data_IF_828261381317
#
_entry.id   IF_828261381317
#
_cell.length_a   1.000
_cell.length_b   1.000
_cell.length_c   1.000
_cell.angle_alpha   90.00
_cell.angle_beta   90.00
_cell.angle_gamma   90.00
#
_symmetry.space_group_name_H-M   'P 1'
#
loop_
_entity.id
_entity.type
_entity.pdbx_description
1 polymer ?
#
# COMPACT_ATOMS: atom_id res chain seq x y z
N UNK A 1 -7.95 -4.63 -10.60
CA UNK A 1 -7.82 -6.20 -11.36
C UNK A 1 -7.51 -6.63 -9.97
N UNK A 2 -6.82 -6.89 -9.69
CA UNK A 2 -6.34 -7.73 -8.19
C UNK A 2 -7.46 -8.53 -7.31
N UNK A 3 -8.41 -7.76 -7.08
CA UNK A 3 -10.01 -7.58 -6.31
C UNK A 3 -10.33 -9.12 -6.88
N UNK A 4 -10.22 -8.77 -8.15
CA UNK A 4 -11.52 -9.84 -8.73
C UNK A 4 -10.70 -11.26 -9.11
N UNK A 5 -9.46 -11.33 -9.08
CA UNK A 5 -8.31 -12.50 -8.75
C UNK A 5 -8.56 -13.39 -7.64
N UNK A 6 -8.79 -12.35 -6.29
CA UNK A 6 -8.64 -12.44 -5.23
C UNK A 6 -10.38 -13.28 -4.52
N UNK A 7 -11.27 -12.80 -5.39
CA UNK A 7 -12.42 -13.31 -5.60
C UNK A 7 -12.08 -14.67 -6.17
N UNK A 8 -12.25 -14.94 -7.70
CA UNK A 8 -12.30 -15.97 -8.16
C UNK A 8 -11.01 -16.89 -7.62
N UNK A 9 -9.77 -16.74 -6.82
CA UNK A 9 -9.12 -17.60 -6.32
C UNK A 9 -10.12 -18.00 -4.64
N UNK A 10 -10.87 -17.19 -3.65
CA UNK A 10 -11.85 -17.54 -3.22
C UNK A 10 -12.61 -17.96 -3.55
N UNK A 11 -13.59 -18.19 -4.38
CA UNK A 11 -14.43 -19.19 -4.93
C UNK A 11 -13.70 -20.94 -5.15
N UNK A 12 -12.50 -20.55 -5.84
CA UNK A 12 -11.99 -21.95 -6.57
C UNK A 12 -11.62 -22.84 -4.98
N UNK A 13 -11.02 -22.21 -3.85
CA UNK A 13 -10.54 -22.58 -2.41
C UNK A 13 -11.60 -22.71 -1.54
N UNK A 14 -12.81 -22.32 -1.46
CA UNK A 14 -14.22 -22.20 -0.77
C UNK A 14 -13.77 -21.20 0.47
N UNK A 15 -12.93 -20.24 0.09
CA UNK A 15 -12.92 -18.87 1.01
C UNK A 15 -13.66 -17.90 0.65
N UNK A 16 -14.83 -17.77 0.16
CA UNK A 16 -15.65 -16.80 -0.28
C UNK A 16 -15.92 -16.29 1.49
N UNK A 17 -16.09 -16.59 2.55
CA UNK A 17 -16.49 -15.90 3.61
C UNK A 17 -15.47 -15.24 3.96
N UNK A 18 -13.98 -15.70 4.18
CA UNK A 18 -12.70 -14.51 4.30
C UNK A 18 -12.40 -13.52 3.24
N UNK A 19 -12.75 -13.58 1.96
CA UNK A 19 -13.26 -12.76 1.16
C UNK A 19 -13.82 -11.72 1.48
N UNK A 20 -15.24 -12.45 1.42
CA UNK A 20 -16.10 -11.07 2.02
C UNK A 20 -16.05 -10.14 3.37
N UNK A 21 -15.32 -10.85 4.19
CA UNK A 21 -14.23 -9.83 5.01
C UNK A 21 -13.50 -8.91 4.90
N UNK A 22 -12.40 -8.93 4.18
CA UNK A 22 -11.33 -7.56 3.24
C UNK A 22 -12.42 -6.94 2.30
N UNK A 23 -13.61 -7.71 2.09
CA UNK A 23 -14.71 -6.35 1.17
C UNK A 23 -15.52 -5.51 2.04
N UNK A 24 -15.98 -6.38 2.86
CA UNK A 24 -16.82 -5.50 4.21
C UNK A 24 -15.59 -4.45 4.58
N UNK A 25 -14.35 -4.87 4.74
CA UNK A 25 -13.49 -4.01 5.82
C UNK A 25 -13.25 -2.54 4.92
N UNK A 26 -13.01 -2.76 3.07
CA UNK A 26 -12.70 -2.12 2.42
C UNK A 26 -14.11 -1.15 2.40
N UNK A 27 -15.34 -1.40 2.04
CA UNK A 27 -16.12 -0.60 1.92
C UNK A 27 -16.52 0.00 3.11
N UNK A 28 -16.64 -0.39 4.55
CA UNK A 28 -17.05 0.10 6.01
C UNK A 28 -15.58 0.94 5.83
N UNK A 29 -14.68 0.60 6.05
CA UNK A 29 -13.38 2.20 6.07
C UNK A 29 -13.58 2.86 5.27
N UNK A 30 -13.88 2.83 4.04
CA UNK A 30 -14.38 4.05 2.88
C UNK A 30 -15.61 4.86 3.31
N UNK A 31 -16.48 4.17 3.97
CA UNK A 31 -17.63 5.21 4.49
C UNK A 31 -17.29 5.90 5.77
N UNK A 32 -16.79 5.37 6.79
CA UNK A 32 -16.14 5.93 8.16
C UNK A 32 -15.40 7.20 7.58
N UNK A 33 -14.27 6.93 6.26
CA UNK A 33 -13.57 8.18 6.30
C UNK A 33 -14.33 9.03 5.32
N UNK A 34 -15.29 9.23 5.11
CA UNK A 34 -16.57 9.92 4.06
C UNK A 34 -17.25 10.54 5.21
N UNK A 35 -17.70 10.18 6.43
CA UNK A 35 -18.37 10.94 7.53
C UNK A 35 -17.85 11.28 8.09
N UNK A 36 -16.56 11.22 8.21
CA UNK A 36 -15.53 12.29 9.30
C UNK A 36 -14.90 13.10 8.37
N UNK A 37 -14.36 13.15 7.26
CA UNK A 37 -13.41 14.21 6.48
C UNK A 37 -14.67 14.90 5.36
N UNK A 38 -15.57 13.96 5.10
CA UNK A 38 -16.44 14.95 3.60
C UNK A 38 -16.46 13.96 2.43
N UNK A 39 -17.40 13.90 1.42
CA UNK A 39 -17.57 13.16 0.72
C UNK A 39 -16.76 13.42 -0.48
N UNK A 40 -15.87 14.60 -0.08
CA UNK A 40 -14.74 14.33 -1.32
C UNK A 40 -13.30 13.68 -1.34
N UNK A 41 -13.43 13.48 0.13
CA UNK A 41 -12.08 12.05 0.46
C UNK A 41 -12.33 11.02 0.36
N UNK A 42 -11.52 10.63 -0.88
CA UNK A 42 -11.54 9.12 -1.48
C UNK A 42 -10.43 8.92 -1.05
N UNK A 43 -10.04 7.28 -0.08
CA UNK A 43 -9.08 6.71 0.67
C UNK A 43 -9.73 5.45 -0.30
N UNK A 44 -8.76 5.03 -0.95
CA UNK A 44 -8.41 3.86 -1.80
C UNK A 44 -7.71 2.98 -1.19
N UNK A 45 -8.53 1.62 -1.11
CA UNK A 45 -7.40 0.18 -0.25
C UNK A 45 -6.04 0.40 -1.23
N UNK A 46 -5.23 0.32 -0.23
CA UNK A 46 -3.78 -0.57 -0.92
C UNK A 46 -3.73 -1.37 -1.37
N UNK A 47 -2.55 -1.96 -2.54
CA UNK A 47 -2.78 -3.11 -3.02
C UNK A 47 -2.47 -4.72 -2.15
N UNK A 48 -2.05 -4.29 -0.56
CA UNK A 48 -1.98 -4.55 0.01
C UNK A 48 -2.63 -5.71 0.77
N UNK A 49 -4.05 -4.76 1.01
CA UNK A 49 -5.06 -5.75 1.23
C UNK A 49 -5.37 -7.06 0.59
N UNK A 50 -5.36 -6.91 -0.79
CA UNK A 50 -6.05 -8.24 -1.66
C UNK A 50 -4.60 -8.93 -1.74
N UNK A 51 -3.54 -8.47 -2.20
CA UNK A 51 -2.16 -9.13 -1.85
C UNK A 51 -2.32 -10.41 -1.27
N UNK A 52 -1.98 -9.88 -0.09
CA UNK A 52 -2.07 -11.02 1.16
C UNK A 52 -2.68 -11.61 1.46
N UNK A 53 -3.87 -11.70 1.29
CA UNK A 53 -5.31 -12.38 0.73
C UNK A 53 -4.79 -13.39 -0.22
N UNK A 54 -4.39 -12.81 -1.33
CA UNK A 54 -4.01 -14.17 -2.37
C UNK A 54 -2.72 -14.96 -2.65
N UNK A 55 -1.81 -14.40 -1.87
CA UNK A 55 -0.44 -15.37 -1.55
C UNK A 55 -0.99 -16.10 -0.25
N UNK A 56 -1.91 -16.00 0.72
CA UNK A 56 -2.38 -16.97 1.66
C UNK A 56 -3.05 -17.51 1.38
N UNK A 57 -4.28 -17.66 0.13
CA UNK A 57 -5.03 -18.58 -0.46
C UNK A 57 -3.87 -19.53 -1.57
N UNK A 58 -2.77 -18.71 -1.69
CA UNK A 58 -1.94 -19.59 -2.67
C UNK A 58 -1.03 -20.76 -1.78
N UNK A 59 -1.27 -20.40 -0.40
CA UNK A 59 -0.34 -21.37 0.38
C UNK A 59 1.28 -20.60 0.48
N UNK A 60 1.40 -19.77 0.12
CA UNK A 60 2.85 -18.98 0.14
C UNK A 60 3.25 -18.39 1.76
N UNK A 61 4.35 -19.01 2.69
CA UNK A 61 4.50 -18.80 4.03
C UNK A 61 4.71 -17.30 4.34
N UNK A 62 4.15 -16.64 5.27
CA UNK A 62 3.55 -14.86 5.36
C UNK A 62 5.42 -14.14 5.29
N UNK A 63 6.22 -15.45 5.72
CA UNK A 63 8.05 -14.53 5.64
C UNK A 63 8.11 -14.29 4.12
N UNK A 64 7.59 -14.46 3.42
CA UNK A 64 7.90 -14.22 1.92
C UNK A 64 6.90 -13.48 1.45
N UNK A 65 5.90 -13.01 1.74
CA UNK A 65 5.13 -11.68 0.86
C UNK A 65 5.99 -9.96 0.88
N UNK A 66 7.31 -10.13 1.66
CA UNK A 66 8.07 -8.91 1.30
C UNK A 66 8.96 -9.12 0.67
N UNK A 67 9.53 -10.37 0.77
CA UNK A 67 10.95 -10.66 -0.73
C UNK A 67 9.92 -10.52 -1.88
N UNK A 68 8.85 -11.30 -1.90
CA UNK A 68 8.02 -11.18 -3.25
C UNK A 68 8.00 -9.66 -3.46
N UNK A 69 6.94 -8.53 -2.62
CA UNK A 69 7.08 -7.79 -2.86
C UNK A 69 8.27 -6.88 -3.58
N UNK A 70 9.09 -7.18 -2.92
CA UNK A 70 10.57 -6.19 -3.43
C UNK A 70 11.11 -6.66 -4.30
N UNK A 71 11.12 -8.51 -4.78
CA UNK A 71 11.27 -8.78 -6.11
C UNK A 71 10.70 -8.20 -7.27
N UNK A 72 9.35 -7.61 -6.76
CA UNK A 72 8.18 -7.61 -8.10
C UNK A 72 8.66 -6.00 -8.35
N UNK A 73 9.21 -5.02 -7.41
CA UNK A 73 9.95 -3.57 -7.20
C UNK A 73 11.19 -3.60 -7.88
N UNK A 74 11.47 -4.60 -7.94
CA UNK A 74 13.02 -4.37 -8.64
C UNK A 74 12.73 -4.03 -10.13
N UNK A 75 12.20 -4.48 -10.71
CA UNK A 75 12.16 -4.22 -12.31
C UNK A 75 12.03 -2.74 -12.50
N UNK A 76 11.03 -1.92 -11.44
CA UNK A 76 11.02 -0.31 -11.33
C UNK A 76 12.14 -0.21 -10.88
N UNK A 77 13.10 -0.44 -9.92
CA UNK A 77 14.66 0.21 -9.58
C UNK A 77 15.27 0.13 -10.68
N UNK A 78 15.21 -1.02 -11.52
CA UNK A 78 16.50 -1.13 -12.70
C UNK A 78 15.85 -0.30 -13.68
N UNK A 79 14.76 0.50 -14.07
CA UNK A 79 14.02 0.89 -14.69
C UNK A 79 14.78 2.63 -14.01
N UNK A 80 14.43 2.92 -13.13
CA UNK A 80 15.15 4.31 -12.48
C UNK A 80 16.66 4.20 -12.50
N UNK A 81 17.27 3.07 -12.09
CA UNK A 81 18.37 3.00 -12.79
C UNK A 81 19.28 3.24 -13.85
N UNK A 82 18.58 2.59 -14.85
CA UNK A 82 19.09 2.49 -16.20
C UNK A 82 18.53 4.44 -16.57
N UNK A 83 17.41 4.78 -16.11
CA UNK A 83 17.19 6.20 -16.56
C UNK A 83 18.39 7.49 -15.58
N UNK A 84 18.56 7.38 -14.61
CA UNK A 84 19.57 7.57 -13.69
C UNK A 84 21.14 7.84 -14.61
N UNK A 85 21.61 6.86 -15.20
CA UNK A 85 22.35 6.21 -15.73
C UNK A 85 22.68 7.23 -17.27
N UNK A 86 21.76 6.69 -17.96
CA UNK A 86 21.08 8.08 -19.13
C UNK A 86 21.05 9.36 -18.97
N UNK A 87 21.11 10.08 -17.66
CA UNK A 87 20.88 11.27 -17.97
C UNK A 87 22.74 11.86 -17.01
N UNK A 88 22.69 12.40 -16.50
CA UNK A 88 23.57 12.88 -15.40
C UNK A 88 24.89 12.27 -14.89
N UNK A 89 24.33 10.87 -14.57
CA UNK A 89 24.71 10.25 -13.19
C UNK A 89 25.26 10.56 -12.12
N UNK A 90 24.60 11.53 -11.75
CA UNK A 90 24.24 12.15 -10.63
C UNK A 90 23.56 12.02 -9.21
N UNK A 91 24.21 11.55 -7.84
CA UNK A 91 23.29 11.57 -6.93
C UNK A 91 22.39 12.28 -6.82
N UNK A 92 20.76 11.91 -6.82
CA UNK A 92 19.76 13.04 -7.00
C UNK A 92 19.74 13.41 -5.11
N UNK A 93 20.03 14.01 -4.96
CA UNK A 93 19.58 14.75 -3.29
C UNK A 93 18.53 16.00 -3.62
N UNK A 94 17.17 15.57 -3.22
CA UNK A 94 16.35 16.28 -3.27
C UNK A 94 16.27 17.19 -1.71
N UNK A 95 16.12 18.47 -2.09
CA UNK A 95 16.20 19.47 -0.81
C UNK A 95 14.54 19.14 -0.40
N UNK A 96 14.01 19.22 0.80
CA UNK A 96 12.60 19.31 1.22
C UNK A 96 13.13 20.49 2.25
N UNK A 97 12.34 21.66 2.30
CA UNK A 97 11.89 22.78 2.68
C UNK A 97 10.41 22.21 3.16
N UNK A 98 10.74 22.48 4.80
CA UNK A 98 9.30 22.69 5.40
C UNK A 98 8.62 23.80 5.56
N UNK A 99 7.31 24.19 4.54
CA UNK A 99 6.96 24.97 4.23
C UNK A 99 5.85 25.30 5.39
N UNK A 100 5.90 25.08 6.81
CA UNK A 100 5.01 24.84 8.08
C UNK A 100 5.63 26.00 8.67
N UNK A 101 5.40 27.32 9.35
CA UNK A 101 5.68 27.56 9.95
C UNK A 101 7.13 27.08 11.12
N UNK A 102 7.88 27.73 11.77
CA UNK A 102 9.08 26.92 12.72
C UNK A 102 8.39 26.83 14.15
N UNK A 103 7.69 25.58 14.73
CA UNK A 103 7.31 25.73 15.91
C UNK A 103 8.64 25.37 17.27
N UNK A 104 8.12 25.63 18.07
CA UNK A 104 8.66 25.79 19.31
C UNK A 104 8.54 24.17 19.91
N UNK A 105 9.91 23.68 20.42
CA UNK A 105 9.40 22.52 20.72
C UNK A 105 9.03 22.55 22.65
N UNK A 106 7.80 21.59 22.56
CA UNK A 106 7.06 21.43 23.71
C UNK A 106 7.65 20.27 24.42
N UNK A 107 8.43 20.08 25.71
CA UNK A 107 8.61 18.93 26.56
C UNK A 107 7.50 18.28 26.55
N UNK A 108 7.95 16.91 26.54
CA UNK A 108 6.79 15.61 26.73
C UNK A 108 5.98 15.68 28.14
N UNK A 109 6.56 16.54 28.73
CA UNK A 109 5.93 17.18 30.48
C UNK A 109 5.03 17.55 30.35
N UNK A 110 5.00 18.49 29.18
CA UNK A 110 3.93 19.69 28.90
C UNK A 110 3.19 19.44 27.85
N UNK A 111 3.09 18.27 27.02
CA UNK A 111 2.07 18.27 26.14
C UNK A 111 0.68 17.35 26.54
#
# INVERSE_FOLDING_TARGET
MLKKKAYDLAAEKGALEEFELYRNIEEITTEIFKSLKGDEVYIPVNVDLYSGFVYDKLGIPRELFNPIFAASRAAGWCAHRIETIAGDNRIIRPAYVDVRPKMEYIPLSER
#
